data_IF_429495889197
#
_entry.id   IF_429495889197
#
_cell.length_a   1.000
_cell.length_b   1.000
_cell.length_c   1.000
_cell.angle_alpha   90.00
_cell.angle_beta   90.00
_cell.angle_gamma   90.00
#
_symmetry.space_group_name_H-M   'P 1'
#
loop_
_entity.id
_entity.type
_entity.pdbx_description
1 polymer ?
#
# COMPACT_ATOMS: atom_id res chain seq x y z
N UNK A 1 3.68 -32.99 -7.31
CA UNK A 1 4.79 -31.89 -7.30
C UNK A 1 4.58 -31.17 -8.13
N UNK A 2 4.44 -29.60 -8.12
CA UNK A 2 4.33 -28.64 -9.48
C UNK A 2 5.11 -28.86 -10.67
N UNK A 3 4.97 -29.24 -11.72
CA UNK A 3 5.88 -29.36 -12.46
C UNK A 3 6.00 -27.75 -13.25
N UNK A 4 6.54 -27.06 -12.68
CA UNK A 4 6.56 -25.41 -12.67
C UNK A 4 7.32 -24.90 -11.23
N UNK A 5 7.85 -23.65 -11.73
CA UNK A 5 8.79 -22.78 -10.28
C UNK A 5 7.37 -22.38 -9.23
N UNK A 6 7.91 -23.12 -8.21
CA UNK A 6 7.21 -22.34 -6.84
C UNK A 6 7.89 -20.47 -6.81
N UNK A 7 7.06 -19.64 -6.91
CA UNK A 7 7.46 -18.52 -6.91
C UNK A 7 6.53 -17.70 -5.68
N UNK A 8 7.12 -17.14 -4.90
CA UNK A 8 6.16 -16.28 -3.72
C UNK A 8 7.20 -15.06 -3.60
N UNK A 9 6.52 -13.80 -3.82
CA UNK A 9 6.68 -12.43 -3.37
C UNK A 9 6.21 -11.35 -3.03
N UNK A 10 6.23 -11.99 -1.50
CA UNK A 10 5.35 -10.77 -0.51
C UNK A 10 5.77 -9.69 -0.78
N UNK A 11 5.00 -8.60 -0.60
CA UNK A 11 4.81 -7.06 -0.89
C UNK A 11 4.50 -6.79 0.55
N UNK A 12 4.95 -5.97 1.47
CA UNK A 12 3.80 -4.66 2.28
C UNK A 12 3.84 -3.20 1.57
N UNK A 13 2.81 -3.28 1.13
CA UNK A 13 2.29 -1.65 0.48
C UNK A 13 1.53 -0.38 0.76
N UNK A 14 1.89 0.69 0.90
CA UNK A 14 1.42 1.73 1.79
C UNK A 14 1.05 2.90 0.57
N UNK A 15 0.00 3.35 0.63
CA UNK A 15 -0.66 4.51 0.13
C UNK A 15 -1.81 5.33 0.60
N UNK A 16 -2.54 6.49 0.20
CA UNK A 16 -3.08 7.37 1.07
C UNK A 16 -4.16 8.02 -0.14
N UNK A 17 -5.29 8.37 0.84
CA UNK A 17 -6.23 9.26 -0.24
C UNK A 17 -5.37 10.88 -0.51
N UNK A 18 -5.89 10.85 -1.33
CA UNK A 18 -5.44 12.30 -2.59
C UNK A 18 -5.40 13.36 -1.35
N UNK A 19 -4.54 14.40 -0.89
CA UNK A 19 -4.05 15.20 0.18
C UNK A 19 -4.44 14.87 1.66
N UNK A 20 -4.20 14.04 1.64
CA UNK A 20 -4.55 12.75 3.29
C UNK A 20 -5.74 13.08 3.69
N UNK A 21 -6.79 13.33 2.93
CA UNK A 21 -8.31 13.14 3.58
C UNK A 21 -8.87 12.38 4.37
N UNK A 22 -9.39 12.45 5.78
CA UNK A 22 -9.69 11.15 6.54
C UNK A 22 -11.00 10.52 6.02
N UNK A 23 -10.87 9.99 4.94
CA UNK A 23 -12.21 9.70 4.14
C UNK A 23 -12.99 8.19 5.43
N UNK A 24 -11.88 7.43 5.88
CA UNK A 24 -12.16 5.67 6.43
C UNK A 24 -12.20 6.12 7.75
N UNK A 25 -13.19 7.18 8.59
CA UNK A 25 -13.35 7.25 9.97
C UNK A 25 -14.15 6.10 10.45
N UNK A 26 -15.54 5.77 9.32
CA UNK A 26 -16.30 4.74 9.54
C UNK A 26 -15.39 3.59 9.25
N UNK A 27 -15.80 2.51 10.63
CA UNK A 27 -15.48 0.93 10.08
C UNK A 27 -16.16 0.53 8.58
N UNK A 28 -17.19 0.80 9.03
CA UNK A 28 -18.13 0.11 8.00
C UNK A 28 -17.84 0.45 6.35
N UNK A 29 -17.00 1.53 6.58
CA UNK A 29 -16.78 2.10 4.98
C UNK A 29 -15.04 1.45 4.47
N UNK A 30 -14.72 0.94 5.63
CA UNK A 30 -13.26 0.64 5.87
C UNK A 30 -13.74 -1.32 5.77
N UNK A 31 -14.32 -2.21 5.75
CA UNK A 31 -14.75 -3.14 5.36
C UNK A 31 -15.18 -3.09 4.57
N UNK A 32 -16.07 -2.16 3.30
CA UNK A 32 -16.49 -2.19 2.31
C UNK A 32 -15.49 -2.53 1.64
N UNK A 33 -14.42 -1.14 1.38
CA UNK A 33 -13.27 -1.07 0.54
C UNK A 33 -12.37 -1.63 0.79
N UNK A 34 -12.12 -2.91 1.80
CA UNK A 34 -11.48 -4.28 1.86
C UNK A 34 -11.74 -4.94 0.93
N UNK A 35 -12.99 -5.21 0.84
CA UNK A 35 -13.73 -6.18 0.24
C UNK A 35 -13.68 -5.53 -1.21
N UNK A 36 -13.59 -4.31 -1.91
CA UNK A 36 -13.05 -4.22 -3.21
C UNK A 36 -12.28 -4.07 -3.54
N UNK A 37 -10.83 -4.10 -3.03
CA UNK A 37 -9.53 -4.12 -2.78
C UNK A 37 -9.23 -5.70 -3.00
N UNK A 38 -9.79 -6.56 -2.16
CA UNK A 38 -9.86 -7.90 -2.31
C UNK A 38 -9.80 -8.39 -3.28
N UNK A 39 -11.30 -8.03 -4.26
CA UNK A 39 -11.68 -8.86 -5.30
C UNK A 39 -10.81 -8.03 -6.40
N UNK A 40 -10.37 -7.06 -6.45
CA UNK A 40 -9.43 -6.75 -7.27
C UNK A 40 -8.18 -7.64 -7.61
N UNK A 41 -7.70 -7.78 -6.42
CA UNK A 41 -6.32 -8.78 -6.48
C UNK A 41 -7.11 -9.82 -6.81
N UNK A 42 -7.85 -10.33 -6.09
CA UNK A 42 -8.30 -11.94 -6.73
C UNK A 42 -8.64 -12.09 -8.12
N UNK A 43 -9.07 -10.60 -8.59
CA UNK A 43 -9.61 -11.00 -9.81
C UNK A 43 -7.94 -10.84 -11.16
N UNK A 44 -7.13 -10.09 -10.74
CA UNK A 44 -5.95 -10.09 -11.43
C UNK A 44 -4.59 -10.97 -10.51
N UNK A 45 -4.97 -12.42 -10.24
CA UNK A 45 -4.36 -13.53 -9.34
C UNK A 45 -3.18 -12.69 -8.50
N UNK A 46 -3.69 -11.53 -7.77
CA UNK A 46 -2.73 -10.97 -6.32
C UNK A 46 -3.45 -11.87 -5.50
N UNK A 47 -2.70 -12.32 -4.77
CA UNK A 47 -2.82 -13.00 -3.25
C UNK A 47 -2.87 -12.17 -2.29
N UNK A 48 -4.19 -11.56 -1.74
CA UNK A 48 -4.52 -10.55 -0.56
C UNK A 48 -4.30 -11.21 0.69
N UNK A 49 -2.81 -11.41 1.80
CA UNK A 49 -2.44 -11.94 2.37
C UNK A 49 -3.73 -11.20 3.82
N UNK A 50 -3.49 -9.39 4.17
CA UNK A 50 -4.12 -8.68 5.23
C UNK A 50 -3.92 -7.75 4.51
N UNK A 51 -4.83 -6.59 5.07
CA UNK A 51 -4.29 -5.00 5.06
C UNK A 51 -5.41 -4.50 6.09
N UNK A 52 -5.11 -2.98 6.23
CA UNK A 52 -5.92 -2.34 7.53
C UNK A 52 -5.63 -1.16 6.67
N UNK A 53 -6.83 -0.49 7.02
CA UNK A 53 -7.30 0.79 6.63
C UNK A 53 -7.24 1.87 7.93
N UNK A 54 -6.49 2.75 7.65
CA UNK A 54 -6.43 3.79 8.67
C UNK A 54 -7.35 4.90 7.93
N UNK A 55 -7.51 6.32 8.30
CA UNK A 55 -8.59 7.36 7.99
C UNK A 55 -8.21 7.93 6.85
N UNK A 56 -7.18 7.80 6.54
CA UNK A 56 -6.48 8.78 5.78
C UNK A 56 -5.16 8.04 4.59
N UNK A 57 -4.94 6.59 5.02
CA UNK A 57 -4.09 6.22 4.32
C UNK A 57 -4.49 4.19 4.57
N UNK A 58 -4.05 3.07 4.33
CA UNK A 58 -4.10 2.04 3.43
C UNK A 58 -2.48 0.82 3.82
N UNK A 59 -2.47 0.24 4.46
CA UNK A 59 -1.69 -1.17 4.43
C UNK A 59 -1.99 -2.28 3.85
N UNK A 60 -1.59 -2.64 2.90
CA UNK A 60 -1.35 -3.91 2.34
C UNK A 60 -0.44 -4.86 2.57
N UNK A 61 -0.71 -6.16 2.57
CA UNK A 61 0.44 -7.37 2.12
C UNK A 61 -0.06 -8.58 1.20
N UNK A 62 0.62 -8.44 0.27
CA UNK A 62 0.24 -9.13 -1.05
C UNK A 62 1.21 -10.18 -1.63
N UNK A 63 0.86 -11.44 -2.33
CA UNK A 63 2.12 -12.16 -2.82
C UNK A 63 1.78 -11.67 -4.30
N UNK A 64 2.61 -11.35 -4.92
CA UNK A 64 2.48 -10.76 -6.46
C UNK A 64 2.91 -11.30 -7.64
N UNK A 65 2.24 -12.18 -8.42
CA UNK A 65 2.59 -12.43 -9.51
C UNK A 65 3.65 -11.90 -10.14
N UNK A 66 5.00 -13.03 -10.79
CA UNK A 66 5.96 -12.05 -10.95
C UNK A 66 6.18 -11.57 -12.57
N UNK A 67 4.88 -11.88 -13.39
CA UNK A 67 4.06 -11.47 -14.98
C UNK A 67 3.57 -9.97 -14.17
N UNK A 68 3.24 -9.68 -13.06
CA UNK A 68 2.64 -8.20 -12.67
C UNK A 68 3.81 -7.35 -11.92
N UNK A 69 3.89 -5.93 -12.81
CA UNK A 69 4.27 -5.13 -11.89
C UNK A 69 4.00 -4.08 -10.92
N UNK A 70 4.94 -4.42 -9.94
CA UNK A 70 3.99 -3.53 -8.68
C UNK A 70 3.48 -1.99 -9.14
N UNK A 71 4.16 -1.27 -10.13
CA UNK A 71 3.25 -0.03 -11.01
C UNK A 71 2.04 -0.41 -11.37
N UNK A 72 1.79 -1.20 -12.10
CA UNK A 72 0.82 -1.96 -12.82
C UNK A 72 -0.24 -2.62 -11.35
N UNK A 73 -0.21 -3.27 -11.01
CA UNK A 73 -0.70 -3.65 -9.90
C UNK A 73 -1.23 -2.04 -8.90
N UNK A 74 -0.67 -1.31 -8.59
CA UNK A 74 -0.92 -0.13 -7.48
C UNK A 74 -2.20 0.82 -9.02
N UNK A 75 -1.62 0.68 -10.34
CA UNK A 75 -2.24 1.02 -11.31
C UNK A 75 -3.98 0.74 -11.39
N UNK A 76 -4.04 -0.85 -11.15
CA UNK A 76 -4.92 -1.58 -11.37
C UNK A 76 -6.49 -1.22 -9.90
N UNK A 77 -5.59 -1.42 -8.66
CA UNK A 77 -6.18 -1.18 -7.33
C UNK A 77 -6.70 0.65 -6.76
N UNK A 78 -5.67 1.19 -7.17
CA UNK A 78 -6.16 2.42 -6.79
C UNK A 78 -7.40 3.01 -7.93
N UNK A 79 -7.15 2.65 -9.27
CA UNK A 79 -8.19 2.98 -10.55
C UNK A 79 -9.43 2.56 -10.57
N UNK A 80 -9.55 1.53 -9.86
CA UNK A 80 -10.76 0.20 -9.96
C UNK A 80 -11.33 0.84 -8.83
N UNK A 81 -10.80 0.67 -7.48
CA UNK A 81 -10.97 1.34 -6.39
C UNK A 81 -11.83 2.61 -6.03
N UNK A 82 -11.26 3.39 -7.00
CA UNK A 82 -11.88 4.62 -6.91
C UNK A 82 -12.92 4.75 -7.49
N UNK A 83 -13.00 4.05 -8.74
CA UNK A 83 -14.04 4.35 -9.68
C UNK A 83 -15.14 3.64 -9.23
N UNK A 84 -14.81 2.55 -8.32
CA UNK A 84 -16.29 1.80 -7.76
C UNK A 84 -16.21 2.59 -6.34
N UNK A 85 -15.99 3.17 -5.76
CA UNK A 85 -16.07 4.21 -3.95
C UNK A 85 -17.16 5.42 -4.95
N UNK A 86 -16.56 5.89 -6.32
CA UNK A 86 -17.28 7.08 -6.42
C UNK A 86 -18.32 6.58 -7.07
N UNK A 87 -18.69 5.44 -7.95
CA UNK A 87 -20.03 4.72 -8.18
C UNK A 87 -20.90 4.66 -7.54
N UNK A 88 -20.27 4.10 -5.92
CA UNK A 88 -21.77 3.61 -4.50
C UNK A 88 -21.76 4.91 -4.21
N UNK A 89 -21.43 6.25 -4.54
CA UNK A 89 -21.91 7.51 -3.63
C UNK A 89 -21.53 7.25 -2.71
N UNK A 90 -20.34 6.45 -1.65
CA UNK A 90 -20.57 6.42 -0.68
C UNK A 90 -19.23 7.08 0.49
N UNK A 91 -19.17 8.52 -0.07
CA UNK A 91 -18.68 9.54 -0.08
C UNK A 91 -19.17 11.02 -0.55
N UNK A 92 -19.37 12.00 -0.01
CA UNK A 92 -20.53 13.22 -0.36
C UNK A 92 -19.54 14.00 -1.42
N UNK A 93 -18.21 13.87 -1.51
CA UNK A 93 -17.20 14.31 -2.32
C UNK A 93 -16.19 13.40 -2.83
N UNK A 94 -16.06 13.54 -4.19
CA UNK A 94 -15.19 12.87 -5.11
C UNK A 94 -13.98 12.16 -4.26
N UNK A 95 -14.01 10.83 -4.34
CA UNK A 95 -13.09 10.02 -3.98
C UNK A 95 -11.70 9.97 -4.64
N UNK A 96 -10.91 10.05 -4.21
CA UNK A 96 -9.20 9.77 -5.34
C UNK A 96 -7.80 9.19 -4.09
N UNK A 97 -6.97 8.06 -4.77
CA UNK A 97 -5.98 8.12 -4.00
C UNK A 97 -4.97 8.65 -4.27
N UNK A 98 -4.32 9.14 -3.21
CA UNK A 98 -3.17 10.13 -3.75
C UNK A 98 -2.03 9.04 -4.94
N UNK A 99 -0.99 9.72 -5.60
CA UNK A 99 -0.39 9.37 -6.92
C UNK A 99 0.46 8.47 -6.59
N UNK A 100 1.33 8.64 -5.22
CA UNK A 100 2.53 8.03 -4.62
C UNK A 100 1.96 6.74 -3.86
N UNK A 101 3.12 5.99 -3.69
CA UNK A 101 2.58 4.45 -3.03
C UNK A 101 3.94 4.11 -2.45
N UNK A 102 4.22 3.33 -1.35
CA UNK A 102 5.62 2.76 -1.13
C UNK A 102 5.20 1.35 -1.12
N UNK A 103 6.14 0.60 -1.64
CA UNK A 103 6.13 -1.03 -1.42
C UNK A 103 7.54 -1.29 -1.18
N UNK A 104 7.46 -2.32 -0.19
CA UNK A 104 8.55 -2.93 0.57
C UNK A 104 8.65 -4.77 0.35
N UNK A 105 9.21 -4.92 0.17
CA UNK A 105 9.97 -6.81 -0.10
C UNK A 105 9.52 -6.66 1.07
N UNK A 106 8.71 -8.22 1.30
CA UNK A 106 9.02 -8.87 2.69
C UNK A 106 9.69 -10.19 2.63
N UNK A 107 10.94 -10.88 3.44
CA UNK A 107 10.93 -11.92 3.35
C UNK A 107 10.06 -12.74 4.14
N UNK A 108 10.18 -14.24 3.67
CA UNK A 108 9.42 -15.36 4.19
C UNK A 108 9.65 -15.47 6.30
N UNK A 109 10.32 -14.87 6.15
CA UNK A 109 11.34 -15.22 7.57
C UNK A 109 10.47 -13.62 8.85
N UNK A 110 9.94 -12.66 8.15
CA UNK A 110 9.42 -11.54 8.68
C UNK A 110 7.96 -11.07 8.41
N UNK A 111 7.59 -12.16 7.59
CA UNK A 111 6.30 -12.14 7.08
C UNK A 111 5.26 -12.29 8.72
N UNK A 112 5.29 -12.66 9.67
CA UNK A 112 4.41 -12.76 10.77
C UNK A 112 4.36 -11.37 11.21
N UNK A 113 5.87 -10.79 11.29
CA UNK A 113 5.78 -9.52 12.41
C UNK A 113 4.93 -8.28 11.55
N UNK A 114 5.00 -8.59 9.45
CA UNK A 114 4.55 -7.60 9.40
C UNK A 114 2.85 -7.67 9.08
N UNK A 115 2.60 -8.97 9.29
CA UNK A 115 0.52 -9.33 9.78
C UNK A 115 0.56 -8.69 10.55
N UNK A 116 1.40 -9.14 12.14
CA UNK A 116 1.08 -8.40 13.54
C UNK A 116 1.29 -7.20 13.22
N UNK A 117 2.29 -6.51 12.59
CA UNK A 117 2.04 -5.00 12.59
C UNK A 117 0.75 -4.44 11.56
N UNK A 118 0.54 -5.25 10.47
CA UNK A 118 -0.58 -4.39 10.04
C UNK A 118 -1.87 -4.79 10.69
N UNK A 119 -2.59 -6.00 11.55
CA UNK A 119 -3.45 -6.32 12.32
C UNK A 119 -3.29 -5.21 13.47
N UNK A 120 -2.40 -4.40 14.03
CA UNK A 120 -2.38 -3.80 15.34
C UNK A 120 -2.44 -2.16 14.47
N UNK A 121 -2.62 -1.89 13.64
CA UNK A 121 -2.57 -0.53 13.38
C UNK A 121 -3.81 0.57 13.89
N UNK A 122 -4.48 0.38 14.58
CA UNK A 122 -5.16 0.96 15.34
C UNK A 122 -5.00 1.35 16.94
N UNK A 123 -3.83 0.39 17.09
CA UNK A 123 -3.04 0.66 18.29
C UNK A 123 -1.49 1.39 18.08
N UNK A 124 -1.35 1.06 16.93
CA UNK A 124 -0.10 1.66 16.58
C UNK A 124 -0.62 3.57 16.63
N UNK A 125 -1.52 3.73 15.62
CA UNK A 125 -1.69 5.37 15.65
C UNK A 125 -2.36 6.13 16.59
N UNK A 126 -2.61 5.26 17.49
CA UNK A 126 -2.50 5.97 19.19
C UNK A 126 -1.41 6.60 19.52
N UNK A 127 -0.27 6.25 19.32
CA UNK A 127 1.48 7.02 19.31
C UNK A 127 1.97 7.36 18.48
N UNK A 128 1.81 7.20 17.35
CA UNK A 128 2.15 7.80 15.90
C UNK A 128 1.27 8.20 14.96
N UNK A 129 1.47 9.25 14.38
CA UNK A 129 1.12 9.78 13.46
C UNK A 129 1.50 9.30 11.80
N UNK A 130 0.72 9.36 10.59
CA UNK A 130 0.76 8.52 9.59
C UNK A 130 2.23 9.01 8.99
N UNK A 131 2.27 10.86 9.78
CA UNK A 131 3.71 11.47 8.73
C UNK A 131 4.61 10.93 9.65
N UNK A 132 4.99 10.91 11.11
CA UNK A 132 5.99 10.47 11.42
C UNK A 132 6.15 8.61 11.09
N UNK A 133 5.25 7.85 10.81
CA UNK A 133 5.43 6.60 10.59
C UNK A 133 6.06 6.60 8.94
N UNK A 134 5.40 7.54 8.38
CA UNK A 134 5.88 7.58 6.84
C UNK A 134 7.65 7.53 6.43
N UNK A 135 8.26 8.82 8.05
CA UNK A 135 9.17 9.36 8.12
C UNK A 135 10.11 8.23 8.24
N UNK A 136 9.39 7.45 9.02
CA UNK A 136 10.72 5.99 9.51
C UNK A 136 10.65 4.84 8.85
N UNK A 137 9.10 5.03 7.74
CA UNK A 137 9.75 4.19 6.92
C UNK A 137 11.09 4.62 5.84
N UNK A 138 10.85 5.90 5.08
CA UNK A 138 11.60 6.85 4.51
C UNK A 138 13.08 6.42 5.32
N UNK A 139 13.01 6.47 6.79
CA UNK A 139 14.71 6.37 7.42
C UNK A 139 15.19 5.21 7.15
N UNK A 140 14.17 4.32 7.42
CA UNK A 140 14.83 2.89 7.42
C UNK A 140 15.08 1.99 6.02
N UNK A 141 14.37 2.88 5.00
CA UNK A 141 14.69 2.24 4.05
C UNK A 141 15.14 2.60 2.81
N UNK A 142 15.40 4.23 3.05
CA UNK A 142 16.33 4.89 2.58
C UNK A 142 18.04 5.17 2.82
N UNK A 143 17.96 5.50 4.03
CA UNK A 143 19.32 4.54 4.74
C UNK A 143 19.67 3.39 4.37
N UNK A 144 19.44 2.13 4.07
CA UNK A 144 19.49 1.12 3.23
C UNK A 144 20.05 1.31 2.08
N UNK A 145 19.11 2.28 1.13
CA UNK A 145 19.16 2.60 -0.41
C UNK A 145 20.72 3.91 -0.09
N UNK A 146 21.05 4.05 0.49
CA UNK A 146 22.42 4.79 0.98
C UNK A 146 23.45 4.28 0.74
N UNK A 147 23.50 3.83 2.08
CA UNK A 147 24.67 2.49 1.83
C UNK A 147 24.59 1.44 0.29
N UNK A 148 23.71 1.28 -0.52
CA UNK A 148 23.79 0.59 -2.00
C UNK A 148 24.60 1.79 -2.72
N UNK A 149 23.49 3.06 -2.43
CA UNK A 149 24.39 4.54 -3.63
C UNK A 149 25.49 4.82 -2.76
N UNK A 150 26.17 4.42 -2.06
CA UNK A 150 27.61 4.55 -1.97
C UNK A 150 28.60 3.98 -2.87
N UNK A 151 28.05 2.83 -3.85
CA UNK A 151 28.31 2.38 -4.99
C UNK A 151 28.25 3.01 -6.41
N UNK A 152 26.68 4.07 -6.57
CA UNK A 152 27.16 4.68 -7.57
C UNK A 152 26.00 6.23 -7.55
N UNK A 153 26.78 7.41 -8.09
CA UNK A 153 26.02 8.18 -7.50
C UNK A 153 25.14 9.10 -8.24
N UNK A 154 23.74 10.21 -7.33
CA UNK A 154 22.99 11.26 -7.41
C UNK A 154 22.32 10.77 -8.67
N UNK A 155 21.00 11.56 -8.60
CA UNK A 155 20.31 12.68 -7.83
C UNK A 155 18.77 12.40 -7.91
N UNK A 156 18.14 13.08 -6.99
CA UNK A 156 16.72 13.23 -6.51
C UNK A 156 15.72 14.18 -7.49
N UNK A 157 15.08 13.75 -8.45
CA UNK A 157 14.15 14.62 -9.39
C UNK A 157 13.73 15.74 -8.41
N UNK A 158 13.01 17.37 -8.87
CA UNK A 158 12.21 17.95 -8.46
C UNK A 158 10.86 17.73 -8.22
N UNK A 159 10.02 18.27 -7.42
CA UNK A 159 8.49 18.69 -7.30
C UNK A 159 8.10 19.32 -8.48
N UNK A 160 7.66 19.14 -9.59
CA UNK A 160 6.88 20.33 -10.23
C UNK A 160 5.35 20.13 -10.30
N UNK A 161 5.33 21.00 -9.19
CA UNK A 161 3.79 21.85 -9.04
C UNK A 161 3.85 22.76 -10.22
N UNK A 162 3.29 22.83 -10.91
CA UNK A 162 2.80 24.04 -12.28
C UNK A 162 1.73 22.99 -13.59
N UNK A 163 0.51 23.84 -13.20
CA UNK A 163 -0.56 23.61 -14.49
C UNK A 163 -1.74 23.10 -13.70
#
# INVERSE_FOLDING_TARGET
>A
MPKHSLKICWFHIIWSTKNRIPFFQDKKKCVQVTKIIKNICLENNIYFKIGHINPEHIHILVDLPVDLTIKRMMQLIKGISSHTINESLMFKQKFSWARGYAAFSVSESQLDKVIHYIKNQDEHHRRMSFREEWELFCRKYLETVKTVKVATSSKIPPDESGG
#
